data_IF_228949267213
#
_entry.id   IF_228949267213
#
_cell.length_a   1.000
_cell.length_b   1.000
_cell.length_c   1.000
_cell.angle_alpha   90.00
_cell.angle_beta   90.00
_cell.angle_gamma   90.00
#
_symmetry.space_group_name_H-M   'P 1'
#
loop_
_entity.id
_entity.type
_entity.pdbx_description
1 polymer ?
#
# COMPACT_ATOMS: atom_id res chain seq x y z
N UNK A 1 3.81 -1.54 -5.75
CA UNK A 1 3.71 -2.91 -4.23
C UNK A 1 2.40 -2.66 -4.28
N UNK A 2 2.67 -4.34 -3.78
CA UNK A 2 0.82 -4.77 -3.35
C UNK A 2 0.06 -4.99 -4.74
N UNK A 3 -0.77 -5.92 -4.69
CA UNK A 3 -1.68 -5.93 -5.90
C UNK A 3 -3.21 -6.03 -5.58
N UNK A 4 -3.80 -5.33 -5.88
CA UNK A 4 -5.75 -5.15 -5.91
C UNK A 4 -6.11 -5.86 -4.81
N UNK A 5 -4.95 -5.20 -3.58
CA UNK A 5 -5.27 -5.18 -2.06
C UNK A 5 -6.62 -4.55 -1.39
N UNK A 6 -7.11 -3.25 -2.48
CA UNK A 6 -7.78 -2.35 -1.72
C UNK A 6 -9.26 -3.09 -1.91
N UNK A 7 -9.52 -4.02 -2.38
CA UNK A 7 -10.47 -5.26 -2.79
C UNK A 7 -10.83 -5.69 -1.26
N UNK A 8 -9.62 -6.00 -0.67
CA UNK A 8 -9.53 -7.05 0.49
C UNK A 8 -9.27 -6.55 1.67
N UNK A 9 -8.95 -5.23 1.68
CA UNK A 9 -8.45 -4.63 2.80
C UNK A 9 -9.67 -4.86 3.62
N UNK A 10 -11.17 -4.39 3.39
CA UNK A 10 -12.20 -4.33 4.11
C UNK A 10 -12.04 -5.92 5.12
N UNK A 11 -12.03 -6.69 4.24
CA UNK A 11 -12.18 -8.05 4.87
C UNK A 11 -11.29 -8.40 6.23
N UNK A 12 -10.27 -7.40 6.29
CA UNK A 12 -9.03 -7.76 7.44
C UNK A 12 -9.72 -6.22 8.14
N UNK A 13 -10.23 -5.61 8.67
CA UNK A 13 -10.86 -4.09 9.39
C UNK A 13 -9.42 -3.53 9.29
N UNK A 14 -9.54 -2.90 10.54
CA UNK A 14 -8.49 -2.13 10.82
C UNK A 14 -6.86 -2.30 10.64
N UNK A 15 -6.97 -4.05 10.86
CA UNK A 15 -5.25 -4.88 10.32
C UNK A 15 -5.12 -4.30 8.75
N UNK A 16 -6.23 -4.72 7.83
CA UNK A 16 -5.97 -4.59 6.61
C UNK A 16 -5.28 -3.14 6.42
N UNK A 17 -5.70 -1.82 6.88
CA UNK A 17 -5.44 -0.45 6.44
C UNK A 17 -4.17 -0.10 7.06
N UNK A 18 -3.61 -0.68 8.47
CA UNK A 18 -2.37 -0.78 8.79
C UNK A 18 -0.87 -1.57 7.99
N UNK A 19 -1.66 -2.69 7.20
CA UNK A 19 -0.66 -3.42 6.73
C UNK A 19 -0.45 -2.77 5.76
N UNK A 20 -1.57 -1.86 4.52
CA UNK A 20 -1.45 -1.78 3.34
C UNK A 20 -0.44 -0.42 3.45
N UNK A 21 -0.77 0.39 4.64
CA UNK A 21 0.23 1.46 5.33
C UNK A 21 1.51 0.88 5.45
N UNK A 22 1.64 -0.11 6.11
CA UNK A 22 3.28 -0.51 6.40
C UNK A 22 4.17 -0.80 4.92
N UNK A 23 3.16 -1.56 4.04
CA UNK A 23 3.95 -2.13 2.66
C UNK A 23 4.00 -1.17 2.33
N UNK A 24 3.29 -0.01 2.09
CA UNK A 24 3.85 1.66 1.21
C UNK A 24 4.94 2.15 1.59
N UNK A 25 4.94 2.44 2.89
CA UNK A 25 6.03 2.53 3.77
C UNK A 25 7.74 1.76 3.65
N UNK A 26 7.28 0.64 3.53
CA UNK A 26 8.49 -0.46 3.09
C UNK A 26 8.58 -0.51 2.48
N UNK A 27 8.00 -0.62 0.49
CA UNK A 27 8.52 -0.17 -0.41
C UNK A 27 9.18 1.50 -0.47
N UNK A 28 8.63 2.50 -0.03
CA UNK A 28 9.25 3.83 -0.49
C UNK A 28 10.97 3.37 0.39
N UNK A 29 10.85 3.16 1.61
CA UNK A 29 12.14 2.81 2.49
C UNK A 29 13.19 2.43 1.73
N UNK A 30 13.02 1.47 0.78
CA UNK A 30 14.31 0.68 -0.07
C UNK A 30 14.84 1.75 -1.19
N UNK A 31 14.23 3.41 -1.37
CA UNK A 31 15.45 4.18 -1.75
C UNK A 31 15.41 4.41 -3.30
N UNK A 32 14.93 3.28 -4.10
CA UNK A 32 14.93 3.25 -5.60
C UNK A 32 15.52 4.15 -6.43
N UNK A 33 15.22 5.48 -5.91
CA UNK A 33 15.25 6.70 -6.86
C UNK A 33 14.10 6.82 -7.91
N UNK A 34 12.52 5.94 -7.94
CA UNK A 34 11.94 6.07 -8.63
C UNK A 34 10.75 5.90 -7.88
N UNK A 35 9.27 6.42 -8.82
CA UNK A 35 8.13 6.13 -7.94
C UNK A 35 7.45 4.54 -7.71
N UNK A 36 6.89 4.47 -6.65
CA UNK A 36 6.32 3.28 -6.72
C UNK A 36 4.12 3.38 -7.09
N UNK A 37 4.38 2.68 -7.22
CA UNK A 37 2.83 2.05 -7.72
C UNK A 37 1.64 1.01 -6.76
N UNK A 38 0.41 1.43 -6.26
CA UNK A 38 -0.74 0.43 -6.07
C UNK A 38 -1.69 0.36 -6.99
N UNK A 39 -1.87 -0.75 -7.11
CA UNK A 39 -2.95 -0.92 -8.06
C UNK A 39 -4.08 -1.50 -7.36
N UNK A 40 -5.30 -0.78 -7.88
CA UNK A 40 -6.74 -1.00 -7.16
C UNK A 40 -6.06 -0.66 -5.56
N UNK A 41 -5.36 0.01 -5.39
CA UNK A 41 -5.50 0.41 -3.77
C UNK A 41 -5.98 1.86 -3.63
N UNK A 42 -7.58 1.84 -3.19
CA UNK A 42 -8.29 3.08 -2.98
C UNK A 42 -7.93 4.27 -2.16
N UNK A 43 -6.92 3.98 -1.04
CA UNK A 43 -6.51 4.48 -0.36
C UNK A 43 -4.86 4.49 0.11
N UNK A 44 -4.20 4.24 -1.48
CA UNK A 44 -2.93 4.47 -1.44
C UNK A 44 -2.35 5.97 -1.18
N UNK A 45 -1.10 5.95 0.04
CA UNK A 45 -0.94 6.84 0.39
C UNK A 45 -0.16 7.79 -0.39
N UNK A 46 -0.11 9.28 -0.65
CA UNK A 46 0.86 10.07 -1.29
C UNK A 46 2.25 9.88 -1.70
N UNK A 47 2.89 9.14 -0.41
CA UNK A 47 4.57 9.25 -0.49
C UNK A 47 4.63 7.69 -1.56
N UNK A 48 3.93 6.48 -1.95
CA UNK A 48 4.13 5.75 -3.11
C UNK A 48 3.85 6.31 -4.54
#
# INVERSE_FOLDING_TARGET
>A
IENEYGYYEPSYGEGGKKYAMWAANMAVSQNTGVPWIMCQQFDAPDTV
#
